data_IF_016462539615
#
_entry.id   IF_016462539615
#
_cell.length_a   1.000
_cell.length_b   1.000
_cell.length_c   1.000
_cell.angle_alpha   90.00
_cell.angle_beta   90.00
_cell.angle_gamma   90.00
#
_symmetry.space_group_name_H-M   'P 1'
#
loop_
_entity.id
_entity.type
_entity.pdbx_description
1 polymer ?
#
# COMPACT_ATOMS: atom_id res chain seq x y z
N UNK A 1 -46.90 -45.50 67.81
CA UNK A 1 -45.98 -44.05 67.71
C UNK A 1 -44.94 -45.08 66.46
N UNK A 2 -45.21 -43.56 65.83
CA UNK A 2 -44.11 -43.73 64.27
C UNK A 2 -43.92 -42.41 63.98
N UNK A 3 -42.35 -42.91 64.25
CA UNK A 3 -41.48 -41.83 63.80
C UNK A 3 -41.61 -41.26 62.39
N UNK A 4 -41.45 -40.48 61.83
CA UNK A 4 -41.62 -39.68 60.39
C UNK A 4 -40.16 -38.64 60.30
N UNK A 5 -38.79 -39.45 59.79
CA UNK A 5 -38.01 -38.95 59.52
C UNK A 5 -38.31 -37.60 58.29
N UNK A 6 -37.93 -36.87 58.62
CA UNK A 6 -37.65 -35.69 57.29
C UNK A 6 -36.19 -35.87 56.95
N UNK A 7 -36.38 -36.10 55.73
CA UNK A 7 -34.86 -35.99 54.83
C UNK A 7 -35.07 -34.23 53.81
N UNK A 8 -33.45 -33.81 54.51
CA UNK A 8 -33.82 -32.30 53.90
C UNK A 8 -32.61 -32.49 52.97
N UNK A 9 -33.28 -32.39 51.73
CA UNK A 9 -32.19 -32.39 50.32
C UNK A 9 -31.93 -31.21 50.04
N UNK A 10 -30.46 -31.04 50.84
CA UNK A 10 -29.73 -30.21 50.22
C UNK A 10 -30.02 -29.45 48.48
N UNK A 11 -30.26 -29.07 47.87
CA UNK A 11 -29.72 -28.94 46.37
C UNK A 11 -29.03 -27.78 46.36
N UNK A 12 -27.39 -28.26 46.17
CA UNK A 12 -26.72 -27.34 46.02
C UNK A 12 -26.47 -27.10 44.56
N UNK A 13 -26.93 -25.51 44.44
CA UNK A 13 -26.69 -25.32 43.04
C UNK A 13 -25.87 -24.64 42.27
N UNK A 14 -25.15 -25.99 41.91
CA UNK A 14 -23.61 -25.20 41.12
C UNK A 14 -23.76 -23.78 40.00
N UNK A 15 -23.50 -22.87 40.64
CA UNK A 15 -23.11 -21.92 39.62
C UNK A 15 -22.17 -21.87 38.30
N UNK A 16 -22.62 -22.26 37.60
CA UNK A 16 -21.59 -22.50 36.38
C UNK A 16 -21.04 -21.11 36.28
N UNK A 17 -20.09 -20.58 36.20
CA UNK A 17 -19.64 -19.07 35.82
C UNK A 17 -19.24 -19.40 34.54
N UNK A 18 -19.86 -19.51 33.44
CA UNK A 18 -19.60 -19.20 32.28
C UNK A 18 -18.33 -18.08 32.38
N UNK A 19 -17.08 -18.85 31.71
CA UNK A 19 -15.97 -17.24 31.81
C UNK A 19 -16.54 -17.26 30.28
N UNK A 20 -16.67 -16.03 29.60
CA UNK A 20 -16.75 -15.75 28.62
C UNK A 20 -15.13 -15.31 28.19
N UNK A 21 -14.23 -16.26 27.52
CA UNK A 21 -13.15 -16.12 27.02
C UNK A 21 -13.59 -14.98 25.94
N UNK A 22 -13.17 -13.97 26.51
CA UNK A 22 -13.16 -12.39 25.65
C UNK A 22 -12.12 -12.99 24.54
N UNK A 23 -12.69 -13.41 23.22
CA UNK A 23 -12.26 -13.72 22.02
C UNK A 23 -10.94 -12.34 21.92
N UNK A 24 -9.48 -12.51 22.47
CA UNK A 24 -8.42 -11.33 21.79
C UNK A 24 -8.00 -11.70 20.26
N UNK A 25 -9.07 -12.28 19.48
CA UNK A 25 -8.59 -12.20 18.17
C UNK A 25 -8.63 -10.48 17.46
N UNK A 26 -7.39 -10.21 17.39
CA UNK A 26 -7.29 -8.75 16.59
C UNK A 26 -7.78 -8.73 15.21
N UNK A 27 -9.14 -7.77 15.34
CA UNK A 27 -9.52 -8.12 13.49
C UNK A 27 -8.51 -6.78 12.88
N UNK A 28 -7.72 -6.90 12.66
CA UNK A 28 -6.44 -6.53 12.04
C UNK A 28 -6.84 -5.61 10.96
N UNK A 29 -8.04 -6.12 10.06
CA UNK A 29 -8.83 -5.03 9.02
C UNK A 29 -10.31 -4.98 9.50
N UNK A 30 -11.07 -4.32 10.40
CA UNK A 30 -11.94 -3.48 10.99
C UNK A 30 -12.11 -2.27 10.50
N UNK A 31 -13.22 -2.04 9.69
CA UNK A 31 -13.73 -0.94 9.54
C UNK A 31 -12.52 -0.23 8.25
N UNK A 32 -11.59 -1.10 6.93
CA UNK A 32 -10.71 -1.19 6.49
C UNK A 32 -11.10 0.07 5.54
N UNK A 33 -11.79 -0.32 4.63
CA UNK A 33 -12.32 0.54 3.59
C UNK A 33 -12.44 2.04 4.51
N UNK A 34 -12.91 2.47 5.58
CA UNK A 34 -13.31 3.26 5.75
C UNK A 34 -12.03 4.55 6.38
N UNK A 35 -10.60 3.20 7.29
CA UNK A 35 -9.65 3.45 7.51
C UNK A 35 -8.53 3.99 6.03
N UNK A 36 -8.73 3.30 5.15
CA UNK A 36 -7.77 3.63 3.69
C UNK A 36 -8.36 4.76 3.28
N UNK A 37 -9.61 4.99 3.43
CA UNK A 37 -10.85 6.47 2.74
C UNK A 37 -9.59 7.85 3.55
N UNK A 38 -9.93 7.50 4.79
CA UNK A 38 -9.64 8.49 5.77
C UNK A 38 -7.84 8.86 5.46
N UNK A 39 -7.12 7.86 5.70
CA UNK A 39 -5.79 7.16 5.44
C UNK A 39 -5.20 8.30 4.00
N UNK A 40 -5.80 8.00 2.76
CA UNK A 40 -5.17 8.58 1.81
C UNK A 40 -5.44 9.75 1.80
N UNK A 41 -6.83 10.62 2.15
CA UNK A 41 -7.64 11.52 2.16
C UNK A 41 -6.64 12.88 2.55
N UNK A 42 -6.34 12.13 3.96
CA UNK A 42 -5.05 13.34 5.29
C UNK A 42 -4.04 13.35 4.30
N UNK A 43 -3.57 12.23 3.90
CA UNK A 43 -2.15 12.61 2.91
C UNK A 43 -2.35 13.23 1.94
N UNK A 44 -3.13 13.07 0.90
CA UNK A 44 -3.23 14.07 0.08
C UNK A 44 -3.68 15.38 0.34
N UNK A 45 -4.13 15.80 1.82
CA UNK A 45 -4.50 17.31 1.93
C UNK A 45 -2.84 17.80 2.54
N UNK A 46 -2.15 16.70 2.96
CA UNK A 46 -0.89 16.83 3.49
C UNK A 46 0.13 17.52 2.15
N UNK A 47 -0.02 16.64 1.30
CA UNK A 47 1.32 16.86 -0.35
C UNK A 47 0.25 17.91 -1.06
N UNK A 48 -1.14 18.21 -0.58
CA UNK A 48 -1.49 19.39 -1.30
C UNK A 48 -0.87 20.65 -0.40
N UNK A 49 -1.14 20.60 0.80
CA UNK A 49 -0.23 21.71 1.53
C UNK A 49 1.51 21.96 1.46
N UNK A 50 2.25 20.72 1.35
CA UNK A 50 3.56 20.43 1.45
C UNK A 50 3.87 21.12 0.09
N UNK A 51 3.14 20.68 -1.42
CA UNK A 51 3.57 20.77 -2.22
C UNK A 51 5.15 21.64 -3.09
N UNK A 52 6.12 20.54 -2.91
CA UNK A 52 7.34 21.16 -3.22
C UNK A 52 8.15 19.90 -4.36
N UNK A 53 9.61 19.90 -4.73
CA UNK A 53 10.00 19.33 -5.63
C UNK A 53 10.29 17.75 -5.19
N UNK A 54 10.09 17.75 -3.34
CA UNK A 54 9.85 16.57 -2.79
C UNK A 54 9.05 15.75 -2.66
N UNK A 55 7.74 16.39 -2.24
CA UNK A 55 6.53 16.00 -2.14
C UNK A 55 5.37 16.94 -3.02
N UNK A 56 4.46 15.59 -3.54
CA UNK A 56 3.97 16.59 -4.36
C UNK A 56 2.64 15.35 -4.86
N UNK A 57 1.52 15.76 -5.49
CA UNK A 57 0.45 14.75 -5.76
C UNK A 57 0.40 14.68 -7.76
N UNK A 58 0.74 13.54 -8.01
CA UNK A 58 0.87 13.22 -9.15
C UNK A 58 -0.65 12.96 -9.91
N UNK A 59 -1.25 13.38 -10.74
CA UNK A 59 -2.15 12.86 -11.94
C UNK A 59 -1.81 11.99 -12.59
N UNK A 60 -3.16 10.16 -12.27
CA UNK A 60 -3.01 9.24 -12.77
C UNK A 60 -3.16 9.52 -14.13
N UNK A 61 -2.17 8.86 -15.38
CA UNK A 61 -2.00 8.87 -16.67
C UNK A 61 -3.18 8.88 -17.23
N UNK A 62 -3.88 8.38 -16.77
CA UNK A 62 -5.59 8.21 -17.54
C UNK A 62 -6.35 9.29 -17.32
N UNK A 63 -5.76 10.57 -16.76
CA UNK A 63 -6.61 11.54 -16.92
C UNK A 63 -6.65 12.69 -17.90
N UNK A 64 -5.50 12.68 -18.96
CA UNK A 64 -5.08 13.19 -19.94
C UNK A 64 -4.46 14.44 -20.01
N UNK A 65 -3.27 15.25 -20.11
CA UNK A 65 -2.35 16.09 -19.71
C UNK A 65 -3.38 17.58 -19.89
N UNK A 66 -4.59 17.90 -20.52
CA UNK A 66 -5.18 19.05 -20.21
C UNK A 66 -5.80 19.13 -19.17
N UNK A 67 -6.20 18.19 -18.19
CA UNK A 67 -7.06 18.35 -16.76
C UNK A 67 -6.21 19.15 -15.68
N UNK A 68 -6.25 19.76 -14.65
CA UNK A 68 -5.70 20.43 -13.91
C UNK A 68 -5.91 19.66 -12.63
N UNK A 69 -4.64 18.88 -11.79
CA UNK A 69 -4.58 18.32 -10.24
C UNK A 69 -6.10 18.83 -9.69
N UNK A 70 -6.04 20.29 -9.52
CA UNK A 70 -7.30 20.86 -8.97
C UNK A 70 -9.02 20.58 -9.26
N UNK A 71 -8.68 20.14 -10.70
CA UNK A 71 -10.26 19.79 -10.91
C UNK A 71 -10.46 18.14 -11.13
N UNK A 72 -9.43 17.56 -10.02
CA UNK A 72 -9.66 15.82 -9.67
C UNK A 72 -10.44 15.71 -8.68
N UNK A 73 -10.65 14.65 -8.81
CA UNK A 73 -10.51 13.79 -7.04
C UNK A 73 -9.43 13.54 -6.82
N UNK A 74 -9.86 13.22 -5.29
CA UNK A 74 -8.20 13.15 -4.83
C UNK A 74 -7.65 11.68 -5.07
N UNK A 75 -8.40 10.74 -5.45
CA UNK A 75 -8.90 9.24 -5.87
C UNK A 75 -8.33 9.03 -7.21
N UNK A 76 -7.82 10.26 -8.16
CA UNK A 76 -7.83 10.46 -9.44
C UNK A 76 -6.08 10.50 -9.41
N UNK A 77 -5.84 10.20 -8.57
CA UNK A 77 -4.26 10.99 -8.15
C UNK A 77 -3.37 9.75 -7.33
N UNK A 78 -1.93 10.00 -7.25
CA UNK A 78 -0.96 9.26 -6.56
C UNK A 78 -0.54 10.44 -5.57
N UNK A 79 0.25 10.00 -4.86
CA UNK A 79 1.03 10.99 -3.98
C UNK A 79 2.19 10.29 -4.05
N UNK A 80 3.60 11.04 -3.76
CA UNK A 80 4.30 11.34 -4.47
C UNK A 80 5.38 11.95 -3.07
N UNK A 81 6.47 11.01 -2.32
CA UNK A 81 7.54 11.51 -1.58
C UNK A 81 8.63 11.03 -2.12
N UNK A 82 9.78 11.94 -3.01
CA UNK A 82 10.70 11.99 -3.47
C UNK A 82 12.03 11.71 -2.05
N UNK A 83 12.51 10.42 -1.90
CA UNK A 83 14.01 10.25 -1.02
C UNK A 83 15.05 10.37 -1.58
N UNK A 84 16.17 10.50 -0.44
CA UNK A 84 17.26 10.01 -1.17
C UNK A 84 17.53 8.96 -2.04
N UNK A 85 18.84 9.07 -2.69
CA UNK A 85 19.04 7.81 -3.50
C UNK A 85 20.31 7.44 -3.00
N UNK A 86 19.72 6.08 -2.84
CA UNK A 86 20.49 5.13 -2.13
C UNK A 86 21.71 3.56 -3.14
N UNK A 87 21.62 4.18 -4.40
CA UNK A 87 22.14 3.48 -5.32
C UNK A 87 22.49 3.89 -6.52
N UNK A 88 23.45 3.52 -7.37
CA UNK A 88 23.70 4.05 -8.49
C UNK A 88 23.36 3.26 -9.80
N UNK A 89 23.17 4.27 -10.83
CA UNK A 89 22.44 3.75 -12.00
C UNK A 89 23.60 4.29 -13.32
N UNK A 90 23.70 3.59 -13.80
CA UNK A 90 24.47 4.21 -15.57
C UNK A 90 23.25 4.58 -16.12
N UNK A 91 23.18 5.28 -17.58
CA UNK A 91 22.39 5.90 -17.95
C UNK A 91 22.03 7.04 -18.50
N UNK A 92 20.99 7.80 -19.30
CA UNK A 92 20.49 9.19 -19.12
C UNK A 92 19.71 9.29 -18.30
N UNK A 93 20.17 10.38 -17.38
CA UNK A 93 18.99 10.92 -16.26
C UNK A 93 17.79 11.74 -16.17
N UNK A 94 17.96 12.08 -17.85
CA UNK A 94 17.06 13.00 -18.07
C UNK A 94 15.10 12.55 -18.89
N UNK A 95 15.26 11.43 -18.89
CA UNK A 95 14.34 10.66 -19.46
C UNK A 95 13.29 9.88 -18.46
N UNK A 96 12.23 9.80 -18.97
CA UNK A 96 11.38 8.48 -18.24
C UNK A 96 10.95 7.68 -19.18
N UNK A 97 10.64 6.24 -18.82
CA UNK A 97 9.48 5.53 -19.77
C UNK A 97 8.64 6.11 -20.13
N UNK A 98 8.29 5.33 -21.20
CA UNK A 98 7.07 5.69 -21.75
C UNK A 98 6.16 4.05 -21.57
N UNK A 99 4.45 4.33 -21.58
CA UNK A 99 3.25 3.46 -21.14
C UNK A 99 3.71 1.84 -21.97
N UNK A 100 4.82 1.48 -23.05
CA UNK A 100 5.02 0.55 -23.82
C UNK A 100 6.45 -0.10 -23.29
N UNK A 101 7.12 0.55 -22.70
CA UNK A 101 8.81 0.12 -22.12
C UNK A 101 8.24 -0.59 -21.05
N UNK A 102 9.59 -1.80 -21.12
CA UNK A 102 9.90 -2.31 -19.90
C UNK A 102 10.82 -1.85 -18.81
N UNK A 103 10.31 -1.94 -17.75
CA UNK A 103 11.48 -0.93 -16.47
C UNK A 103 11.77 -2.22 -15.50
N UNK A 104 13.18 -1.64 -15.30
CA UNK A 104 13.60 -2.80 -13.94
C UNK A 104 13.75 -1.82 -12.76
N UNK A 105 13.39 -2.08 -11.62
CA UNK A 105 13.04 -1.36 -10.30
C UNK A 105 13.35 -2.92 -9.10
N UNK A 106 13.92 -1.88 -8.51
CA UNK A 106 13.70 -2.35 -6.63
C UNK A 106 12.67 -1.45 -6.04
N UNK A 107 11.86 -2.72 -5.32
CA UNK A 107 10.16 -1.93 -5.23
C UNK A 107 10.44 -3.05 -3.77
N UNK A 108 9.23 -2.33 -2.65
CA UNK A 108 8.84 -2.95 -2.03
C UNK A 108 7.30 -2.20 -1.45
N UNK A 109 6.27 -3.04 -1.30
CA UNK A 109 5.08 -3.06 -1.16
C UNK A 109 4.55 -2.90 0.05
N UNK A 110 3.29 -2.37 0.78
CA UNK A 110 3.07 -2.73 2.14
C UNK A 110 1.71 -1.58 2.04
N UNK A 111 0.81 -2.29 2.56
CA UNK A 111 -0.67 -1.60 3.16
C UNK A 111 -0.28 -0.60 4.04
N UNK A 112 -1.26 0.00 4.83
CA UNK A 112 -1.26 1.32 5.05
C UNK A 112 -0.89 0.41 6.97
N UNK A 113 -0.40 1.49 7.60
CA UNK A 113 -0.47 0.72 8.89
C UNK A 113 -1.55 0.29 9.96
N UNK A 114 -1.45 -0.35 10.58
CA UNK A 114 -2.57 -1.21 11.37
C UNK A 114 -1.89 -1.64 12.63
N UNK A 115 -3.04 -2.64 13.36
CA UNK A 115 -2.89 -3.20 14.71
C UNK A 115 -1.64 -3.84 14.77
N UNK A 116 -1.72 -4.83 13.77
CA UNK A 116 -0.28 -6.00 14.32
C UNK A 116 0.82 -5.03 13.42
N UNK A 117 0.67 -4.59 12.60
CA UNK A 117 1.77 -4.01 11.75
C UNK A 117 1.75 -2.22 11.66
N UNK A 118 2.60 -1.46 12.50
CA UNK A 118 2.89 -0.23 13.03
C UNK A 118 3.45 0.62 11.37
N UNK A 119 4.20 -0.36 10.57
CA UNK A 119 4.69 0.29 9.39
C UNK A 119 3.54 -0.24 8.34
N UNK A 120 2.92 -1.01 8.48
CA UNK A 120 2.07 -1.78 7.48
C UNK A 120 2.65 -3.07 6.46
N UNK A 121 1.24 -3.71 7.15
CA UNK A 121 1.95 -5.23 6.43
C UNK A 121 2.66 -5.30 4.51
N UNK A 122 3.63 -5.86 4.52
CA UNK A 122 4.57 -6.25 3.61
C UNK A 122 3.92 -7.13 2.64
N UNK A 123 3.24 -6.36 1.51
CA UNK A 123 2.66 -7.73 0.90
C UNK A 123 3.46 -8.37 -0.22
N UNK A 124 4.41 -7.57 -0.52
CA UNK A 124 5.62 -7.85 -1.76
C UNK A 124 6.62 -6.61 -1.55
N UNK A 125 7.70 -7.86 -2.49
CA UNK A 125 9.45 -7.21 -2.28
C UNK A 125 10.13 -7.51 -3.44
N UNK A 126 11.05 -6.87 -4.11
CA UNK A 126 12.03 -7.63 -4.90
C UNK A 126 13.03 -7.73 -4.72
N UNK A 127 13.21 -7.84 -2.88
CA UNK A 127 14.38 -8.04 -1.81
C UNK A 127 13.93 -8.01 0.08
N UNK A 128 14.79 -8.86 0.14
CA UNK A 128 14.21 -9.20 1.38
C UNK A 128 15.11 -8.29 2.47
N UNK A 129 14.64 -8.19 3.80
CA UNK A 129 15.38 -7.44 5.08
C UNK A 129 15.77 -5.70 4.14
N UNK A 130 16.86 -5.16 4.20
CA UNK A 130 17.54 -3.80 4.47
C UNK A 130 18.03 -3.58 2.93
N UNK A 131 17.22 -3.47 2.05
CA UNK A 131 17.90 -2.99 0.98
C UNK A 131 19.56 -3.11 0.82
N UNK A 132 19.93 -3.38 -0.26
CA UNK A 132 21.67 -3.63 -0.26
C UNK A 132 21.74 -3.55 -2.00
N UNK A 133 22.47 -2.75 -2.51
CA UNK A 133 22.16 -2.40 -4.26
C UNK A 133 23.45 -3.36 -4.77
N UNK A 134 24.02 -4.10 -3.59
CA UNK A 134 25.23 -4.91 -4.13
C UNK A 134 24.73 -6.41 -4.26
N UNK A 135 23.33 -6.68 -3.76
CA UNK A 135 22.69 -7.94 -3.32
C UNK A 135 21.52 -8.21 -3.98
N UNK A 136 20.50 -7.35 -4.10
CA UNK A 136 19.05 -7.07 -4.78
C UNK A 136 19.21 -7.05 -5.97
N UNK A 137 18.65 -8.15 -6.94
CA UNK A 137 18.41 -7.81 -8.37
C UNK A 137 17.02 -7.31 -8.62
N UNK A 138 17.30 -6.20 -9.64
CA UNK A 138 16.00 -5.49 -9.94
C UNK A 138 14.95 -6.50 -10.65
N UNK A 139 13.52 -6.33 -10.53
CA UNK A 139 12.80 -7.04 -11.59
C UNK A 139 12.09 -6.10 -12.38
N UNK A 140 12.07 -6.79 -13.55
CA UNK A 140 11.44 -6.32 -15.04
C UNK A 140 10.09 -6.22 -14.47
N UNK A 141 9.35 -5.20 -15.00
CA UNK A 141 7.88 -4.99 -15.26
C UNK A 141 7.48 -4.51 -16.58
N UNK A 142 6.50 -4.67 -17.26
CA UNK A 142 5.87 -3.81 -18.37
C UNK A 142 4.90 -3.12 -17.61
N UNK A 143 5.20 -1.03 -18.09
CA UNK A 143 4.57 -0.50 -17.52
C UNK A 143 3.11 -0.31 -17.90
N UNK A 144 2.88 -0.84 -18.79
CA UNK A 144 1.28 -1.13 -19.06
C UNK A 144 0.42 -2.65 -17.88
N UNK A 145 1.41 -3.33 -17.30
CA UNK A 145 1.19 -4.77 -16.96
C UNK A 145 0.84 -4.46 -15.68
N UNK A 146 1.23 -3.21 -14.75
CA UNK A 146 1.04 -3.26 -13.70
C UNK A 146 0.07 -2.14 -13.28
N UNK A 147 -0.52 -2.00 -12.21
CA UNK A 147 -1.83 -1.57 -11.76
C UNK A 147 -1.47 0.25 -12.04
N UNK A 148 -2.89 0.45 -12.13
CA UNK A 148 -2.99 2.43 -13.11
C UNK A 148 -2.18 3.03 -11.93
N UNK A 149 -2.08 2.96 -10.64
CA UNK A 149 -0.87 4.03 -9.83
C UNK A 149 0.73 3.93 -9.90
N UNK A 150 0.93 2.67 -10.09
CA UNK A 150 2.05 2.34 -10.36
C UNK A 150 2.65 2.22 -11.61
N UNK A 151 1.74 2.29 -12.91
CA UNK A 151 2.21 2.40 -14.14
C UNK A 151 2.97 4.32 -14.21
N UNK A 152 1.62 4.62 -13.34
CA UNK A 152 1.85 6.64 -13.45
C UNK A 152 3.06 7.08 -12.79
N UNK A 153 3.31 6.45 -11.82
CA UNK A 153 4.73 6.48 -11.19
C UNK A 153 5.52 6.30 -11.52
N UNK A 154 5.77 5.33 -12.37
CA UNK A 154 6.93 4.69 -13.14
C UNK A 154 7.53 6.01 -14.89
N UNK A 155 6.07 6.68 -15.07
CA UNK A 155 6.37 7.37 -15.99
C UNK A 155 6.73 8.47 -15.99
N UNK A 156 7.07 9.02 -15.16
CA UNK A 156 7.58 9.87 -14.12
C UNK A 156 8.96 9.85 -13.63
N UNK A 157 9.18 8.38 -13.50
CA UNK A 157 10.32 8.39 -12.69
C UNK A 157 11.39 8.35 -13.96
N UNK A 158 13.17 8.74 -13.31
CA UNK A 158 13.87 8.42 -13.99
C UNK A 158 15.05 7.76 -13.66
N UNK A 159 15.78 7.17 -13.82
CA UNK A 159 17.65 6.23 -13.93
C UNK A 159 17.34 6.68 -12.53
N UNK A 160 17.40 6.03 -11.75
CA UNK A 160 18.46 6.22 -10.12
C UNK A 160 17.69 7.41 -9.32
N UNK A 161 15.91 7.49 -9.52
CA UNK A 161 15.04 7.84 -8.67
C UNK A 161 14.81 7.05 -7.70
N UNK A 162 14.62 7.60 -6.42
CA UNK A 162 13.85 6.94 -5.50
C UNK A 162 12.75 7.59 -5.05
N UNK A 163 11.11 6.98 -5.09
CA UNK A 163 10.43 7.50 -4.48
C UNK A 163 9.23 6.49 -3.55
N UNK A 164 9.20 7.29 -2.49
CA UNK A 164 7.68 6.72 -2.19
C UNK A 164 6.25 6.91 -2.45
N UNK A 165 5.51 5.74 -2.89
CA UNK A 165 4.18 6.40 -4.07
C UNK A 165 3.15 5.41 -3.17
N UNK A 166 2.21 6.89 -2.56
CA UNK A 166 1.28 6.16 -1.61
C UNK A 166 -0.37 6.38 -2.85
N UNK A 167 -0.69 5.12 -3.02
CA UNK A 167 -1.74 4.88 -4.43
C UNK A 167 -3.26 4.20 -3.77
N UNK A 168 -3.84 5.03 -3.83
CA UNK A 168 -5.52 4.55 -3.81
C UNK A 168 -5.85 3.46 -4.36
N UNK A 169 -6.55 2.88 -3.60
CA UNK A 169 -7.26 1.85 -4.22
C UNK A 169 -8.22 1.73 -5.12
N UNK A 170 -8.32 3.02 -6.02
CA UNK A 170 -9.22 2.64 -6.84
C UNK A 170 -8.17 3.00 -8.41
N UNK A 171 -7.02 3.46 -8.07
CA UNK A 171 -5.85 3.37 -8.83
C UNK A 171 -4.86 1.95 -8.57
N UNK A 172 -5.04 0.92 -7.72
CA UNK A 172 -4.61 -0.05 -7.36
C UNK A 172 -5.54 -1.47 -7.62
N UNK A 173 -5.85 -2.28 -6.81
CA UNK A 173 -6.93 -3.66 -6.90
C UNK A 173 -8.33 -3.47 -6.67
N UNK A 174 -8.40 -1.63 -6.53
CA UNK A 174 -9.83 -1.84 -6.41
C UNK A 174 -10.50 -2.19 -5.19
N UNK A 175 -11.78 -2.71 -5.27
CA UNK A 175 -13.00 -3.10 -4.33
C UNK A 175 -12.77 -4.46 -3.88
N UNK A 176 -11.91 -5.39 -5.10
CA UNK A 176 -11.89 -6.92 -4.71
C UNK A 176 -10.41 -7.15 -4.39
N UNK A 177 -10.60 -8.54 -3.14
CA UNK A 177 -9.02 -9.02 -2.58
C UNK A 177 -7.80 -9.34 -3.83
N UNK A 178 -6.62 -8.78 -3.34
CA UNK A 178 -5.99 -10.03 -4.25
C UNK A 178 -4.64 -10.64 -3.29
N UNK A 179 -4.28 -11.73 -3.57
CA UNK A 179 -3.64 -12.27 -2.52
C UNK A 179 -3.48 -12.11 -1.09
N UNK A 180 -2.63 -11.13 -0.53
CA UNK A 180 -2.50 -11.03 0.92
C UNK A 180 -2.90 -9.38 1.05
N UNK A 181 -3.70 -8.52 0.24
CA UNK A 181 -4.38 -7.11 -0.33
C UNK A 181 -5.69 -7.32 -0.10
N UNK A 182 -6.21 -7.15 1.34
CA UNK A 182 -7.72 -6.84 1.07
C UNK A 182 -8.45 -5.66 0.43
N UNK A 183 -9.53 -5.96 -0.28
CA UNK A 183 -10.72 -5.05 -0.46
C UNK A 183 -10.15 -3.48 -0.40
N UNK A 184 -10.33 -2.58 -1.04
CA UNK A 184 -10.09 -1.19 -0.33
C UNK A 184 -9.16 -0.62 -0.08
N UNK A 185 -7.60 -1.46 0.06
CA UNK A 185 -6.48 -1.21 0.29
C UNK A 185 -5.94 -0.09 -0.25
N UNK A 186 -5.36 1.24 0.01
CA UNK A 186 -4.37 1.65 -0.64
C UNK A 186 -3.10 1.11 -0.42
N UNK A 187 -2.21 1.62 -1.43
CA UNK A 187 -1.07 0.60 -0.80
C UNK A 187 -0.05 1.67 -1.07
N UNK A 188 1.10 1.29 -0.68
CA UNK A 188 2.42 2.11 -0.41
C UNK A 188 3.74 1.69 -0.39
N UNK A 189 4.43 1.99 -2.07
CA UNK A 189 5.48 1.57 -2.65
C UNK A 189 6.38 2.47 -2.36
N UNK A 190 7.70 1.62 -1.98
CA UNK A 190 9.17 2.35 -2.30
C UNK A 190 9.53 1.59 -3.35
N UNK A 191 10.24 2.87 -4.40
CA UNK A 191 10.37 2.14 -5.44
C UNK A 191 11.83 3.03 -6.24
N UNK A 192 12.74 1.96 -6.57
CA UNK A 192 13.92 2.97 -6.90
C UNK A 192 14.09 1.87 -8.45
N UNK A 193 13.61 2.82 -9.50
CA UNK A 193 14.57 3.37 -11.10
C UNK A 193 15.91 2.64 -11.14
N UNK A 194 15.69 1.64 -11.59
CA UNK A 194 17.44 0.90 -12.18
C UNK A 194 17.55 1.38 -13.64
N UNK A 195 16.90 0.63 -14.39
CA UNK A 195 16.84 1.09 -15.67
C UNK A 195 15.40 1.27 -16.69
N UNK A 196 15.50 1.25 -17.93
CA UNK A 196 14.55 0.57 -19.17
C UNK A 196 14.81 0.97 -20.09
N UNK A 197 14.14 0.24 -20.80
CA UNK A 197 14.68 0.48 -22.82
C UNK A 197 13.65 1.47 -23.12
N UNK A 198 13.97 2.24 -23.19
CA UNK A 198 13.22 3.27 -24.12
C UNK A 198 12.66 2.49 -25.86
N UNK A 199 11.37 2.47 -26.10
CA UNK A 199 10.69 1.42 -27.12
C UNK A 199 11.27 2.13 -27.91
N UNK A 200 12.06 1.48 -28.49
CA UNK A 200 12.41 1.55 -30.05
C UNK A 200 11.11 2.01 -30.89
N UNK A 201 10.38 3.46 -31.25
CA UNK A 201 9.54 3.48 -32.22
C UNK A 201 9.83 3.09 -33.03
N UNK A 202 9.49 2.23 -34.40
CA UNK A 202 9.86 1.77 -35.36
C UNK A 202 9.18 2.18 -36.30
#
# INVERSE_FOLDING_TARGET
MKLIYYLFASLTLLGFTSCSEEDDTVEEYADWQARNESYFETQYQQHMAASSATCFVLKSYTKGDTVSVSNLKHTDCILVDVLPTDFEVEGDKTVCPIYSDDVDVHYRGSLIPSVSYASGFQFDSSYFGTFSPSIAEPVTFSVNGVIVGFATALQHMRRGDHWRVTIPYQLGYGTSTSSNIPAYSTLIFDIRMVDFEAGTNG
#
